data_IF_975786404048
#
_entry.id   IF_975786404048
#
_cell.length_a   1.000
_cell.length_b   1.000
_cell.length_c   1.000
_cell.angle_alpha   90.00
_cell.angle_beta   90.00
_cell.angle_gamma   90.00
#
_symmetry.space_group_name_H-M   'P 1'
#
loop_
_entity.id
_entity.type
_entity.pdbx_description
1 polymer ?
#
# COMPACT_ATOMS: atom_id res chain seq x y z
N UNK A 1 -4.14 -7.79 -8.03
CA UNK A 1 -3.35 -6.98 -7.87
C UNK A 1 -1.89 -7.09 -9.81
N UNK A 2 -1.25 -6.02 -9.92
CA UNK A 2 -0.92 -6.11 -11.11
C UNK A 2 0.70 -6.02 -10.88
N UNK A 3 1.32 -6.55 -11.95
CA UNK A 3 2.89 -5.96 -11.72
C UNK A 3 3.38 -5.66 -13.18
N UNK A 4 4.39 -4.47 -13.45
CA UNK A 4 4.71 -4.40 -14.99
C UNK A 4 6.16 -4.89 -14.90
N UNK A 5 6.74 -5.98 -13.91
CA UNK A 5 7.59 -6.64 -14.27
C UNK A 5 7.91 -7.95 -15.32
N UNK A 6 8.43 -8.58 -15.53
CA UNK A 6 8.61 -9.26 -16.52
C UNK A 6 7.53 -10.93 -15.78
N UNK A 7 7.43 -11.73 -16.46
CA UNK A 7 6.94 -13.17 -16.22
C UNK A 7 8.39 -13.65 -15.15
N UNK A 8 7.87 -14.03 -14.07
CA UNK A 8 9.20 -14.84 -13.13
C UNK A 8 10.02 -13.91 -12.57
N UNK A 9 9.45 -12.54 -12.58
CA UNK A 9 10.85 -11.62 -11.61
C UNK A 9 9.63 -10.87 -10.63
N UNK A 10 8.50 -11.20 -10.41
CA UNK A 10 7.82 -10.91 -9.55
C UNK A 10 6.43 -11.37 -9.27
N UNK A 11 5.22 -11.51 -7.76
CA UNK A 11 4.45 -12.08 -8.04
C UNK A 11 3.24 -10.74 -7.95
N UNK A 12 3.63 -9.48 -7.82
CA UNK A 12 2.77 -8.56 -8.06
C UNK A 12 1.94 -8.52 -6.83
N UNK A 13 2.44 -9.39 -5.84
CA UNK A 13 1.40 -9.41 -4.54
C UNK A 13 1.60 -8.12 -3.52
N UNK A 14 3.04 -7.56 -3.43
CA UNK A 14 3.29 -6.60 -2.53
C UNK A 14 2.54 -5.29 -1.89
N UNK A 15 1.82 -4.90 -2.78
CA UNK A 15 0.87 -3.69 -2.74
C UNK A 15 0.02 -4.25 -2.02
N UNK A 16 -0.93 -5.51 -2.89
CA UNK A 16 -2.04 -5.69 -2.39
C UNK A 16 -2.12 -6.23 -0.51
N UNK A 17 -0.87 -7.41 -0.02
CA UNK A 17 -0.84 -7.12 0.91
C UNK A 17 -0.30 -5.73 1.99
N UNK A 18 0.06 -4.84 1.60
CA UNK A 18 0.26 -3.68 2.43
C UNK A 18 -0.90 -2.85 2.37
N UNK A 19 -1.74 -3.45 1.19
CA UNK A 19 -3.20 -1.91 1.28
C UNK A 19 -3.82 -3.00 2.37
N UNK A 20 -4.14 -4.29 2.24
CA UNK A 20 -4.68 -5.17 3.75
C UNK A 20 -4.07 -5.03 4.75
N UNK A 21 -3.12 -4.91 4.93
CA UNK A 21 -2.55 -4.72 6.32
C UNK A 21 -2.96 -2.82 7.01
N UNK A 22 -2.57 -2.28 6.06
CA UNK A 22 -2.58 -1.17 6.35
C UNK A 22 -3.90 -0.39 6.20
N UNK A 23 -4.70 -0.37 5.46
CA UNK A 23 -6.22 0.23 5.40
C UNK A 23 -6.96 -0.70 6.04
N UNK A 24 -6.91 -2.28 5.69
CA UNK A 24 -8.07 -3.00 6.71
C UNK A 24 -7.99 -3.61 7.78
N UNK A 25 -6.60 -4.03 8.37
CA UNK A 25 -6.00 -4.61 9.28
C UNK A 25 -6.08 -3.15 10.62
N UNK A 26 -5.24 -2.31 9.68
CA UNK A 26 -4.70 -1.54 10.77
C UNK A 26 -5.29 0.25 10.39
N UNK A 27 -6.39 0.42 9.97
CA UNK A 27 -7.66 1.29 9.49
C UNK A 27 -7.09 2.33 9.16
N UNK A 28 -5.61 2.43 8.17
CA UNK A 28 -4.62 3.88 8.01
C UNK A 28 -4.87 3.53 6.56
N UNK A 29 -4.21 4.89 5.68
CA UNK A 29 -4.25 4.91 4.68
C UNK A 29 -2.84 4.76 3.94
N UNK A 30 -3.08 4.21 2.71
CA UNK A 30 -1.57 4.23 2.02
C UNK A 30 -1.81 4.99 0.61
N UNK A 31 -1.18 6.01 0.67
CA UNK A 31 -1.33 7.14 -0.38
C UNK A 31 -0.30 7.35 -1.74
N UNK A 32 -0.56 7.21 -2.40
CA UNK A 32 0.68 7.41 -3.85
C UNK A 32 1.06 8.59 -4.44
N UNK A 33 1.78 9.29 -4.32
CA UNK A 33 2.04 10.22 -5.33
C UNK A 33 3.36 9.82 -6.01
N UNK A 34 3.16 10.33 -7.29
CA UNK A 34 4.07 9.76 -8.80
C UNK A 34 4.41 10.48 -9.28
N UNK A 35 5.34 10.73 -10.44
CA UNK A 35 4.96 11.85 -11.37
C UNK A 35 6.56 11.17 -11.89
N UNK A 36 6.30 11.47 -13.54
CA UNK A 36 7.48 10.72 -14.51
C UNK A 36 8.96 11.70 -14.61
N UNK A 37 9.62 10.55 -13.89
CA UNK A 37 11.04 11.19 -13.69
C UNK A 37 11.35 12.05 -12.48
N UNK A 38 10.11 11.94 -11.99
CA UNK A 38 10.66 12.75 -10.23
C UNK A 38 11.02 11.63 -9.31
N UNK A 39 10.42 10.46 -10.12
CA UNK A 39 10.06 9.15 -9.18
C UNK A 39 8.57 8.81 -8.20
N UNK A 40 8.53 8.42 -7.00
CA UNK A 40 7.41 7.96 -6.18
C UNK A 40 7.56 7.65 -5.13
N UNK A 41 6.53 8.04 -4.30
CA UNK A 41 6.41 8.19 -3.22
C UNK A 41 5.45 7.69 -2.73
N UNK A 42 5.64 6.81 -1.71
CA UNK A 42 4.00 6.26 -0.30
C UNK A 42 4.22 6.70 0.87
N UNK A 43 3.10 7.20 1.34
CA UNK A 43 2.73 7.76 2.53
C UNK A 43 1.68 6.74 3.05
N UNK A 44 2.42 6.48 4.24
CA UNK A 44 1.54 5.13 5.51
C UNK A 44 1.16 6.44 6.38
N UNK A 45 -0.31 6.68 7.01
CA UNK A 45 -0.81 6.77 7.80
C UNK A 45 -1.41 5.84 8.55
N UNK A 46 -1.07 5.45 10.01
CA UNK A 46 -1.73 4.58 10.94
C UNK A 46 -2.51 5.63 11.76
N UNK A 47 -3.76 5.25 12.48
CA UNK A 47 -4.12 5.85 13.72
C UNK A 47 -3.82 5.30 15.02
N UNK A 48 -3.16 6.36 16.20
CA UNK A 48 -2.85 5.84 17.06
C UNK A 48 -3.83 5.33 17.85
N UNK A 49 -4.88 5.83 17.85
CA UNK A 49 -6.17 4.63 18.33
C UNK A 49 -6.95 4.60 17.42
N UNK A 50 -7.21 2.72 17.28
CA UNK A 50 -8.23 1.99 15.97
C UNK A 50 -9.09 2.44 16.92
N UNK A 51 -10.15 2.80 16.63
CA UNK A 51 -12.08 2.64 17.21
C UNK A 51 -12.43 1.19 16.95
N UNK A 52 -12.18 0.41 17.68
CA UNK A 52 -12.53 -1.48 17.37
C UNK A 52 -14.07 -0.77 17.69
N UNK A 53 -15.19 -0.99 16.58
CA UNK A 53 -16.17 -1.35 16.82
C UNK A 53 -16.85 -2.11 18.12
N UNK A 54 -16.73 -1.81 19.33
CA UNK A 54 -17.84 -2.72 20.02
C UNK A 54 -19.03 -4.11 20.02
#
# INVERSE_FOLDING_TARGET
FFTTKPIGKGTGLGLSISYQIIAERHQGKLICQSARGEGTTFTIEIPIHQSQPF
#
